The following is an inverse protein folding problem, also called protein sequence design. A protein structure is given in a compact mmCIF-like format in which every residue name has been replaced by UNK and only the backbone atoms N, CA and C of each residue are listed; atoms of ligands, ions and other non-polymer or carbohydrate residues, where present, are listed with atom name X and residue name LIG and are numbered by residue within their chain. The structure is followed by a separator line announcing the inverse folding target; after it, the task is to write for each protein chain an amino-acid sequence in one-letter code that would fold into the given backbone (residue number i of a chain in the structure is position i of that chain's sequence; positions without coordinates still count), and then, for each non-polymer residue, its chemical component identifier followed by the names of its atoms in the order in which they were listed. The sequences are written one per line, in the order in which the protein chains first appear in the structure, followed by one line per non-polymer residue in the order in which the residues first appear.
data_IF_288594768526
#
_entry.id   IF_288594768526
#
_cell.length_a   1.000
_cell.length_b   1.000
_cell.length_c   1.000
_cell.angle_alpha   90.00
_cell.angle_beta   90.00
_cell.angle_gamma   90.00
#
_symmetry.space_group_name_H-M   'P 1'
#
loop_
_entity.id
_entity.type
_entity.pdbx_description
1 polymer ?
#
# COMPACT_ATOMS: atom_id res chain seq x y z
N UNK A 1 9.81 31.55 9.10
CA UNK A 1 9.38 30.24 10.09
C UNK A 1 10.61 29.83 9.75
N UNK A 2 11.52 30.29 11.32
CA UNK A 2 12.74 29.21 11.52
C UNK A 2 12.95 28.26 12.00
N UNK A 3 13.83 27.13 11.70
CA UNK A 3 13.55 25.80 12.14
C UNK A 3 15.40 25.67 12.67
N UNK A 4 15.02 25.51 13.87
CA UNK A 4 17.07 25.07 14.48
C UNK A 4 17.19 23.70 14.41
N UNK A 5 17.87 23.27 13.70
CA UNK A 5 18.63 21.69 13.06
C UNK A 5 20.11 21.76 14.40
N UNK A 6 20.57 20.55 14.80
CA UNK A 6 21.42 20.06 15.14
C UNK A 6 23.00 20.29 14.34
N UNK A 7 23.69 21.01 14.83
CA UNK A 7 24.60 20.94 13.90
C UNK A 7 25.50 20.06 13.50
N UNK A 8 25.58 19.16 13.92
CA UNK A 8 25.46 17.28 12.84
C UNK A 8 25.00 17.42 11.88
N UNK A 9 23.01 17.60 11.86
CA UNK A 9 22.65 17.72 10.49
C UNK A 9 22.48 18.50 9.74
N UNK A 10 23.12 19.79 10.44
CA UNK A 10 23.19 20.82 8.60
C UNK A 10 24.37 20.35 8.36
N UNK A 11 25.19 20.06 8.61
CA UNK A 11 26.66 19.78 7.79
C UNK A 11 26.13 18.79 6.93
N UNK A 12 25.92 17.65 7.70
CA UNK A 12 25.24 16.27 6.46
C UNK A 12 24.46 16.43 5.99
N UNK A 13 22.61 17.50 5.94
CA UNK A 13 22.32 17.99 4.76
C UNK A 13 22.75 18.89 3.76
N UNK A 14 23.99 19.61 4.14
CA UNK A 14 25.04 20.35 3.45
C UNK A 14 25.23 19.34 2.50
N UNK A 15 25.82 18.88 2.95
CA UNK A 15 27.04 17.72 2.27
C UNK A 15 26.12 16.90 1.03
N UNK A 16 25.25 16.33 1.41
CA UNK A 16 24.16 15.39 0.64
C UNK A 16 23.40 16.58 -0.66
N UNK A 17 23.07 17.64 -0.21
CA UNK A 17 22.65 18.37 -0.92
C UNK A 17 23.64 19.03 -2.30
N UNK A 18 25.07 19.02 -1.57
CA UNK A 18 26.01 19.82 -2.36
C UNK A 18 26.17 18.31 -3.78
N UNK A 19 26.20 17.40 -2.96
CA UNK A 19 26.52 15.87 -3.76
C UNK A 19 25.74 15.55 -4.96
N UNK A 20 24.19 16.61 -4.58
CA UNK A 20 23.21 16.67 -5.87
C UNK A 20 23.11 17.49 -6.67
N UNK A 21 24.05 18.65 -6.38
CA UNK A 21 24.17 19.91 -6.96
C UNK A 21 23.06 20.78 -6.60
N UNK A 22 21.93 21.02 -5.42
CA UNK A 22 20.69 21.44 -5.06
C UNK A 22 21.76 22.52 -4.10
N UNK A 23 20.98 23.33 -3.51
CA UNK A 23 21.22 24.35 -2.57
C UNK A 23 20.44 23.41 -1.10
N UNK A 24 20.55 23.47 -0.10
CA UNK A 24 20.46 22.84 1.30
C UNK A 24 19.33 23.37 1.38
N UNK A 25 18.70 24.39 1.30
CA UNK A 25 16.88 24.73 1.06
C UNK A 25 16.37 23.65 0.60
N UNK A 26 16.69 23.85 -0.89
CA UNK A 26 15.86 22.75 -1.89
C UNK A 26 16.05 21.46 -1.61
N UNK A 27 17.09 20.96 -0.93
CA UNK A 27 16.91 19.62 -0.67
C UNK A 27 16.18 19.30 0.37
N UNK A 28 16.08 20.33 1.28
CA UNK A 28 15.10 20.15 2.35
C UNK A 28 13.53 20.29 2.19
N UNK A 29 13.10 20.65 1.23
CA UNK A 29 12.19 21.47 1.10
C UNK A 29 11.53 19.55 0.31
N UNK A 30 12.72 19.29 -0.69
CA UNK A 30 12.34 18.05 -1.54
C UNK A 30 12.33 17.04 -0.65
N UNK A 31 13.20 17.02 0.27
CA UNK A 31 12.61 15.36 1.47
C UNK A 31 11.81 15.37 1.68
N UNK A 32 11.24 16.44 2.39
CA UNK A 32 9.84 17.17 3.05
C UNK A 32 8.87 16.70 2.13
N UNK A 33 8.48 17.26 0.96
CA UNK A 33 7.21 16.94 0.48
C UNK A 33 7.49 15.16 -0.06
N UNK A 34 8.60 14.68 -0.17
CA UNK A 34 8.48 12.94 -0.13
C UNK A 34 7.92 12.60 0.94
N UNK A 35 8.41 13.13 2.20
CA UNK A 35 7.74 12.42 3.89
C UNK A 35 6.50 12.64 3.96
N UNK A 36 5.77 14.07 3.56
CA UNK A 36 4.13 14.33 3.07
C UNK A 36 3.96 13.41 2.15
N UNK A 37 4.22 13.39 0.86
CA UNK A 37 3.68 12.82 -0.01
C UNK A 37 3.93 11.08 0.22
N UNK A 38 4.73 10.45 1.09
CA UNK A 38 4.75 8.83 1.00
C UNK A 38 3.59 8.93 2.18
N UNK A 39 4.03 10.01 3.33
CA UNK A 39 2.85 9.90 4.22
C UNK A 39 1.10 9.81 3.43
N UNK A 40 1.08 10.78 2.89
CA UNK A 40 -0.25 10.94 2.33
C UNK A 40 -0.71 9.79 1.28
N UNK A 41 0.14 9.33 0.85
CA UNK A 41 0.35 7.85 -0.13
C UNK A 41 -0.31 6.73 0.73
N UNK A 42 1.15 6.53 1.67
CA UNK A 42 -0.18 5.68 3.15
C UNK A 42 -1.10 5.60 3.86
N UNK A 43 -1.52 7.45 4.02
CA UNK A 43 -2.82 7.36 4.20
C UNK A 43 -3.92 6.98 3.54
N UNK A 44 -3.88 7.32 2.02
CA UNK A 44 -4.97 7.26 0.83
C UNK A 44 -4.80 5.71 0.93
N UNK A 45 -4.02 4.66 1.07
CA UNK A 45 -3.65 3.22 0.83
C UNK A 45 -4.90 2.84 2.21
N UNK A 46 -4.20 3.25 3.51
CA UNK A 46 -5.56 3.39 4.56
C UNK A 46 -6.95 4.54 4.31
N UNK A 47 -7.12 5.45 3.82
CA UNK A 47 -8.15 6.05 3.61
C UNK A 47 -9.29 5.71 2.69
N UNK A 48 -8.70 4.57 1.66
CA UNK A 48 -9.80 3.45 1.51
C UNK A 48 -10.75 2.82 2.40
N UNK A 49 -10.55 3.50 3.50
CA UNK A 49 -10.18 2.08 5.04
C UNK A 49 -11.12 3.44 6.25
N UNK A 50 -10.70 4.14 6.07
CA UNK A 50 -10.88 5.44 7.47
C UNK A 50 -12.13 5.58 7.35
N UNK A 51 -13.14 5.79 6.45
CA UNK A 51 -14.39 6.46 6.21
C UNK A 51 -15.34 4.65 5.90
N UNK A 52 -15.24 3.83 5.56
CA UNK A 52 -15.68 2.73 5.61
C UNK A 52 -15.41 2.45 6.98
N UNK A 53 -16.94 2.64 7.80
CA UNK A 53 -17.46 1.53 9.30
C UNK A 53 -16.58 0.25 8.33
N UNK A 54 -16.25 -0.90 9.50
CA UNK A 54 -16.04 -1.76 8.98
C UNK A 54 -17.48 -2.34 8.62
N UNK A 55 -17.71 -3.02 7.31
CA UNK A 55 -19.01 -3.64 6.85
C UNK A 55 -19.83 -4.54 8.06
N UNK A 56 -19.13 -5.08 9.40
CA UNK A 56 -19.32 -5.34 10.61
C UNK A 56 -18.89 -4.86 11.59
N UNK A 57 -20.02 -3.95 12.46
CA UNK A 57 -18.98 -3.57 13.56
C UNK A 57 -18.70 -4.49 14.81
N UNK A 58 -19.72 -5.50 14.89
CA UNK A 58 -19.48 -6.35 16.40
C UNK A 58 -19.28 -8.19 15.45
N UNK A 59 -18.30 -8.80 16.45
CA UNK A 59 -18.37 -10.13 16.39
C UNK A 59 -19.85 -10.74 15.86
N UNK A 60 -20.62 -10.36 16.80
CA UNK A 60 -22.13 -10.99 16.35
C UNK A 60 -22.58 -10.63 15.25
N UNK A 61 -22.81 -9.62 14.54
CA UNK A 61 -23.16 -9.18 13.82
C UNK A 61 -22.11 -10.05 11.96
N UNK A 62 -20.85 -9.80 12.45
CA UNK A 62 -20.24 -11.13 11.62
C UNK A 62 -19.97 -12.59 11.12
N UNK A 63 -20.98 -13.17 12.58
CA UNK A 63 -21.53 -14.37 12.74
C UNK A 63 -22.07 -14.80 11.90
N UNK A 64 -23.59 -13.43 11.83
CA UNK A 64 -24.80 -13.57 11.02
C UNK A 64 -24.58 -12.94 9.51
N UNK A 65 -23.68 -12.35 9.40
CA UNK A 65 -23.11 -11.86 7.89
C UNK A 65 -22.94 -13.10 7.48
N UNK A 66 -21.65 -14.21 7.97
CA UNK A 66 -21.29 -15.11 7.21
C UNK A 66 -22.46 -16.38 7.47
N UNK A 67 -23.03 -16.70 8.11
CA UNK A 67 -24.23 -17.47 8.23
C UNK A 67 -25.35 -16.92 7.16
N UNK A 68 -25.92 -16.04 6.84
CA UNK A 68 -26.25 -15.80 5.61
C UNK A 68 -25.56 -15.92 4.05
N UNK A 69 -24.32 -15.78 4.14
CA UNK A 69 -23.58 -15.43 2.87
C UNK A 69 -23.56 -16.98 2.56
N UNK A 70 -23.63 -17.74 3.30
CA UNK A 70 -23.43 -19.19 3.20
C UNK A 70 -25.17 -19.76 2.82
N UNK A 71 -25.54 -19.21 3.43
CA UNK A 71 -27.18 -19.96 3.18
C UNK A 71 -27.72 -19.49 1.96
N UNK A 72 -27.17 -18.16 1.64
CA UNK A 72 -27.81 -17.71 0.23
C UNK A 72 -26.13 -17.54 -1.27
N UNK A 73 -25.57 -18.64 -0.54
CA UNK A 73 -24.16 -18.71 -1.75
C UNK A 73 -24.66 -19.50 -2.93
N UNK A 74 -24.66 -18.78 -3.93
CA UNK A 74 -24.61 -18.46 -5.35
C UNK A 74 -24.05 -20.57 -5.78
N UNK A 75 -25.46 -21.53 -6.07
CA UNK A 75 -24.79 -22.37 -6.54
C UNK A 75 -23.79 -22.16 -8.49
N UNK A 76 -22.48 -22.08 -7.48
CA UNK A 76 -21.96 -21.49 -9.22
C UNK A 76 -21.34 -23.77 -9.63
N UNK A 77 -20.99 -23.57 -11.11
CA UNK A 77 -20.82 -24.82 -11.71
C UNK A 77 -19.76 -24.92 -11.09
N UNK A 78 -19.05 -25.98 -11.08
CA UNK A 78 -17.90 -27.03 -10.08
C UNK A 78 -16.65 -26.28 -11.12
N UNK A 79 -15.46 -25.64 -10.99
CA UNK A 79 -14.85 -24.94 -11.43
C UNK A 79 -14.37 -27.06 -12.29
N UNK A 80 -13.85 -26.75 -13.65
CA UNK A 80 -13.14 -27.82 -14.32
C UNK A 80 -11.64 -28.17 -13.65
N UNK A 81 -11.30 -29.55 -13.85
CA UNK A 81 -9.81 -29.58 -13.05
C UNK A 81 -8.50 -29.07 -14.10
N UNK A 82 -8.98 -28.84 -14.96
CA UNK A 82 -7.91 -27.77 -15.89
C UNK A 82 -8.29 -26.13 -15.33
N UNK A 83 -9.18 -25.67 -14.63
CA UNK A 83 -9.06 -24.65 -14.36
C UNK A 83 -8.52 -24.62 -12.86
N UNK A 84 -8.62 -25.61 -12.12
CA UNK A 84 -7.91 -25.71 -10.72
C UNK A 84 -6.47 -26.23 -11.34
N UNK A 85 -5.81 -26.74 -12.27
CA UNK A 85 -4.73 -27.34 -12.40
C UNK A 85 -3.52 -26.19 -12.35
N UNK A 86 -2.12 -26.42 -11.40
CA UNK A 86 -1.71 -25.91 -11.25
C UNK A 86 -0.39 -25.61 -12.68
N UNK A 87 -0.40 -26.64 -13.68
CA UNK A 87 0.09 -25.89 -14.95
C UNK A 87 -0.75 -25.08 -15.84
N UNK A 88 -2.24 -25.23 -15.15
CA UNK A 88 -3.10 -23.68 -16.27
C UNK A 88 -2.54 -22.51 -15.83
N UNK A 89 -2.12 -22.58 -14.64
CA UNK A 89 -2.07 -20.89 -13.92
C UNK A 89 -0.46 -20.57 -14.34
N UNK A 90 0.49 -21.60 -14.72
CA UNK A 90 2.11 -21.15 -15.03
C UNK A 90 2.24 -21.50 -16.18
N UNK A 91 1.25 -21.81 -17.09
CA UNK A 91 2.00 -22.14 -18.99
C UNK A 91 2.58 -21.21 -19.13
N UNK A 92 1.86 -20.02 -19.18
CA UNK A 92 2.50 -19.32 -20.16
C UNK A 92 3.71 -18.28 -19.34
N UNK A 93 4.06 -18.26 -18.21
CA UNK A 93 5.23 -17.57 -17.27
C UNK A 93 6.55 -18.95 -18.19
N UNK A 94 6.03 -19.88 -18.04
CA UNK A 94 7.13 -20.91 -18.50
C UNK A 94 7.14 -21.33 -19.87
N UNK A 95 6.30 -20.72 -20.92
CA UNK A 95 6.68 -20.47 -22.76
C UNK A 95 7.10 -19.08 -22.44
N UNK A 96 7.30 -17.94 -21.91
CA UNK A 96 7.50 -16.76 -22.21
C UNK A 96 9.37 -17.29 -22.00
N UNK A 97 9.98 -18.24 -21.07
CA UNK A 97 11.21 -18.37 -20.61
C UNK A 97 11.93 -19.11 -21.76
N UNK A 98 11.35 -19.96 -22.83
CA UNK A 98 12.00 -19.90 -23.61
C UNK A 98 11.91 -19.69 -25.34
#
# INVERSE_FOLDING_TARGET
MTVNLKPYLEEELAARAKAEGLTTEDFVNRELEKLISTKNRMTEHNASTENEKPFYQTPEEWVRALDDFIKNFPQHPVLSDEAISRESIYREREDAQL
#
